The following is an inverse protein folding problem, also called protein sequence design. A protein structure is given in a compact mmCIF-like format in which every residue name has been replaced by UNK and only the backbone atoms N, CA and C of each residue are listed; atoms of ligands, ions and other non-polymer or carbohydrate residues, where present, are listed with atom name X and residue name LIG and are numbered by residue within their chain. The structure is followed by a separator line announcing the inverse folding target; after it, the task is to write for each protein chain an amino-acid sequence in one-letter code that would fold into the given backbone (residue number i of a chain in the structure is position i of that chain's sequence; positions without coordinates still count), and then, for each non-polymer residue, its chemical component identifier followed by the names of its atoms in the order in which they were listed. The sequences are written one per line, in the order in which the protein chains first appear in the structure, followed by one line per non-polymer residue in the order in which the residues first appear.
data_IF_398310232326
#
_entry.id   IF_398310232326
#
_cell.length_a   1.000
_cell.length_b   1.000
_cell.length_c   1.000
_cell.angle_alpha   90.00
_cell.angle_beta   90.00
_cell.angle_gamma   90.00
#
_symmetry.space_group_name_H-M   'P 1'
#
loop_
_entity.id
_entity.type
_entity.pdbx_description
1 polymer ?
#
# COMPACT_ATOMS: atom_id res chain seq x y z
N UNK A 1 -30.62 -3.12 4.95
CA UNK A 1 -29.98 -3.27 4.04
C UNK A 1 -30.74 -4.63 3.90
N UNK A 2 -31.49 -4.90 2.80
CA UNK A 2 -31.61 -6.48 2.72
C UNK A 2 -30.16 -7.03 1.59
N UNK A 3 -29.79 -8.00 2.17
CA UNK A 3 -28.88 -8.83 1.57
C UNK A 3 -29.33 -9.10 0.20
N UNK A 4 -28.29 -9.08 -1.06
CA UNK A 4 -28.40 -9.57 -2.51
C UNK A 4 -29.08 -10.81 -2.69
N UNK A 5 -30.17 -10.85 -3.37
CA UNK A 5 -29.97 -12.91 -3.49
C UNK A 5 -28.85 -13.43 -3.77
N UNK A 6 -28.82 -14.68 -3.11
CA UNK A 6 -28.10 -15.54 -3.79
C UNK A 6 -28.49 -16.75 -5.28
N UNK A 7 -27.52 -16.89 -5.91
CA UNK A 7 -28.04 -17.66 -6.94
C UNK A 7 -27.85 -19.19 -6.62
N UNK A 8 -29.54 -19.93 -6.80
CA UNK A 8 -29.45 -21.55 -6.46
C UNK A 8 -28.77 -22.52 -6.28
N UNK A 9 -27.84 -22.50 -7.83
CA UNK A 9 -26.76 -23.36 -7.25
C UNK A 9 -25.52 -22.97 -5.99
N UNK A 10 -25.55 -21.66 -5.51
CA UNK A 10 -24.89 -21.31 -4.55
C UNK A 10 -24.95 -21.16 -3.52
N UNK A 11 -26.24 -21.57 -3.08
CA UNK A 11 -27.13 -22.06 -1.97
C UNK A 11 -26.12 -23.05 -1.18
N UNK A 12 -25.43 -22.40 -0.29
CA UNK A 12 -24.43 -23.74 0.97
C UNK A 12 -25.27 -24.40 1.93
N UNK A 13 -25.32 -25.58 2.05
CA UNK A 13 -25.62 -26.20 3.58
C UNK A 13 -25.69 -25.47 4.54
N UNK A 14 -26.59 -25.80 5.73
CA UNK A 14 -26.29 -24.90 7.08
C UNK A 14 -25.16 -25.21 7.64
N UNK A 15 -24.71 -24.40 8.01
CA UNK A 15 -23.01 -24.79 8.68
C UNK A 15 -23.24 -25.27 10.00
N UNK A 16 -22.72 -26.12 10.73
CA UNK A 16 -22.20 -26.22 12.10
C UNK A 16 -22.59 -24.97 12.80
N UNK A 17 -23.37 -24.47 14.28
CA UNK A 17 -22.81 -23.36 14.55
C UNK A 17 -21.79 -23.62 15.73
N UNK A 18 -21.66 -21.79 15.33
CA UNK A 18 -19.58 -21.62 16.07
C UNK A 18 -19.91 -22.28 17.96
N UNK A 19 -18.66 -22.86 18.58
CA UNK A 19 -18.69 -22.57 20.02
C UNK A 19 -17.87 -22.47 20.44
N UNK A 20 -17.82 -21.22 21.57
CA UNK A 20 -16.57 -20.41 21.89
C UNK A 20 -14.84 -21.62 21.93
N UNK A 21 -15.20 -22.97 22.20
CA UNK A 21 -14.09 -23.29 21.69
C UNK A 21 -13.19 -23.11 19.93
N UNK A 22 -13.91 -23.08 19.43
CA UNK A 22 -13.48 -22.86 18.37
C UNK A 22 -12.69 -21.33 17.60
N UNK A 23 -13.44 -20.37 18.51
CA UNK A 23 -12.71 -18.65 18.75
C UNK A 23 -11.38 -19.09 18.92
N UNK A 24 -10.96 -19.69 20.08
CA UNK A 24 -9.82 -20.00 20.79
C UNK A 24 -9.75 -18.70 22.11
N UNK A 25 -9.33 -18.73 22.73
CA UNK A 25 -9.14 -17.55 23.70
C UNK A 25 -8.73 -16.42 23.16
N UNK A 26 -9.63 -15.43 24.68
CA UNK A 26 -9.30 -14.22 23.92
C UNK A 26 -8.46 -13.76 24.56
N UNK A 27 -7.83 -12.65 24.35
CA UNK A 27 -6.30 -11.84 24.41
C UNK A 27 -6.34 -11.28 25.90
N UNK A 28 -5.67 -10.55 26.56
CA UNK A 28 -5.67 -9.83 27.80
C UNK A 28 -6.23 -8.40 27.12
N UNK A 29 -6.69 -7.94 28.49
CA UNK A 29 -7.53 -6.41 27.82
C UNK A 29 -5.98 -5.15 27.06
N UNK A 30 -6.35 -4.91 26.24
CA UNK A 30 -4.94 -3.60 25.85
C UNK A 30 -4.75 -2.55 26.57
N UNK A 31 -3.42 -2.90 26.95
CA UNK A 31 -2.87 -2.10 27.61
C UNK A 31 -1.42 -1.29 26.56
N UNK A 32 -1.03 0.01 26.78
CA UNK A 32 -0.30 1.22 25.98
C UNK A 32 0.29 1.29 27.50
N UNK A 33 0.47 1.54 28.68
CA UNK A 33 0.96 1.94 29.68
C UNK A 33 1.65 0.79 30.48
N UNK A 34 2.93 0.54 30.62
CA UNK A 34 3.88 0.06 31.39
C UNK A 34 3.76 -0.02 32.40
N UNK A 35 3.19 1.23 33.22
CA UNK A 35 3.24 1.10 34.36
C UNK A 35 2.08 0.77 35.40
N UNK A 36 1.01 0.47 34.48
CA UNK A 36 -0.24 0.03 35.48
C UNK A 36 0.05 -1.66 34.96
N UNK A 37 0.54 -1.90 33.97
CA UNK A 37 0.09 -3.11 33.50
C UNK A 37 1.38 -3.91 32.56
N UNK A 38 1.50 -4.81 32.05
CA UNK A 38 2.59 -5.64 30.83
C UNK A 38 1.66 -5.02 29.98
N UNK A 39 2.40 -4.32 29.00
CA UNK A 39 2.17 -4.16 27.60
C UNK A 39 1.51 -5.08 26.87
N UNK A 40 -0.02 -4.42 26.13
CA UNK A 40 -0.76 -5.50 25.42
C UNK A 40 -0.81 -5.01 24.23
N UNK A 41 -0.71 -5.46 23.05
CA UNK A 41 -1.04 -4.86 21.96
C UNK A 41 -2.47 -4.90 21.59
N UNK A 42 -2.98 -4.49 20.35
CA UNK A 42 -4.41 -4.50 19.93
C UNK A 42 -4.50 -5.86 19.17
N UNK A 43 -5.58 -6.69 19.22
CA UNK A 43 -5.98 -7.66 18.57
C UNK A 43 -7.14 -7.59 18.47
N UNK A 44 -7.56 -8.22 17.23
CA UNK A 44 -9.03 -7.79 16.51
C UNK A 44 -9.60 -9.59 15.99
N UNK A 45 -10.58 -9.76 16.59
CA UNK A 45 -11.27 -11.37 15.82
C UNK A 45 -11.91 -10.75 15.12
N UNK A 46 -12.14 -11.47 14.17
CA UNK A 46 -12.82 -11.29 12.94
C UNK A 46 -12.63 -12.29 11.84
N UNK A 47 -13.27 -12.47 10.88
CA UNK A 47 -13.57 -13.38 9.32
C UNK A 47 -12.03 -12.80 8.82
N UNK A 48 -10.99 -13.43 8.00
CA UNK A 48 -10.65 -13.25 6.94
C UNK A 48 -11.23 -13.28 5.57
N UNK A 49 -11.00 -12.44 4.82
CA UNK A 49 -11.77 -12.62 3.49
C UNK A 49 -10.80 -11.97 2.31
N UNK A 50 -10.81 -13.37 1.90
CA UNK A 50 -9.24 -12.89 0.75
C UNK A 50 -9.89 -11.97 -0.32
N UNK A 51 -9.09 -12.05 -1.04
CA UNK A 51 -9.52 -10.84 -2.80
C UNK A 51 -10.23 -12.07 -3.34
N UNK A 52 -9.69 -13.46 -3.49
CA UNK A 52 -11.25 -14.32 -3.72
C UNK A 52 -12.27 -14.56 -3.48
N UNK A 53 -11.95 -14.71 -2.49
CA UNK A 53 -13.46 -15.02 -1.09
C UNK A 53 -13.90 -13.22 -2.21
N UNK A 54 -13.94 -12.41 -1.68
CA UNK A 54 -14.93 -11.75 -2.45
C UNK A 54 -15.13 -11.41 -3.64
N UNK A 55 -14.22 -11.85 -4.33
CA UNK A 55 -14.66 -12.20 -6.13
C UNK A 55 -15.51 -13.34 -6.10
N UNK A 56 -15.59 -14.30 -5.54
CA UNK A 56 -16.57 -15.38 -5.68
C UNK A 56 -17.80 -14.95 -4.79
N UNK A 57 -18.07 -14.20 -3.55
CA UNK A 57 -19.29 -13.83 -2.97
C UNK A 57 -19.80 -13.11 -4.52
N UNK A 58 -19.41 -11.93 -4.51
CA UNK A 58 -19.85 -10.92 -5.22
C UNK A 58 -20.33 -11.96 -7.03
N UNK A 59 -19.47 -12.74 -7.45
CA UNK A 59 -19.93 -13.84 -8.10
C UNK A 59 -21.64 -14.76 -7.77
N UNK A 60 -21.30 -15.06 -7.14
CA UNK A 60 -22.14 -15.91 -6.49
C UNK A 60 -23.51 -15.18 -6.35
N UNK A 61 -23.86 -13.96 -5.79
CA UNK A 61 -24.88 -12.83 -5.55
C UNK A 61 -25.00 -12.19 -7.07
N UNK A 62 -24.55 -12.44 -7.61
CA UNK A 62 -24.84 -11.68 -9.36
C UNK A 62 -24.64 -10.74 -9.28
N UNK A 63 -23.86 -9.70 -8.14
CA UNK A 63 -23.36 -8.38 -8.37
C UNK A 63 -23.35 -7.42 -9.64
N UNK A 64 -22.51 -8.34 -10.71
CA UNK A 64 -22.44 -7.47 -11.59
C UNK A 64 -21.99 -8.71 -13.03
N UNK A 65 -23.11 -8.95 -13.56
CA UNK A 65 -23.20 -10.06 -14.09
C UNK A 65 -22.07 -10.17 -15.33
N UNK A 66 -21.62 -11.19 -15.36
CA UNK A 66 -20.47 -11.43 -16.71
C UNK A 66 -19.19 -10.33 -15.93
N UNK A 67 -19.08 -10.18 -14.93
CA UNK A 67 -18.06 -9.14 -14.42
C UNK A 67 -16.82 -9.87 -14.46
N UNK A 68 -15.58 -9.30 -14.37
CA UNK A 68 -14.18 -9.04 -14.39
C UNK A 68 -14.31 -9.44 -12.81
N UNK A 69 -13.60 -10.09 -12.34
CA UNK A 69 -12.92 -10.62 -11.22
C UNK A 69 -12.66 -9.29 -10.02
N UNK A 70 -11.65 -7.93 -10.53
CA UNK A 70 -11.62 -7.11 -9.81
C UNK A 70 -12.60 -6.02 -9.63
N UNK A 71 -13.88 -5.90 -10.38
CA UNK A 71 -15.31 -5.80 -10.44
C UNK A 71 -15.95 -6.63 -9.46
N UNK A 72 -16.51 -7.90 -9.44
CA UNK A 72 -17.28 -8.53 -8.39
C UNK A 72 -16.73 -7.99 -7.07
N UNK A 73 -15.03 -8.69 -6.88
CA UNK A 73 -14.23 -8.12 -5.70
C UNK A 73 -14.66 -6.91 -4.79
N UNK A 74 -15.03 -5.74 -5.96
CA UNK A 74 -15.20 -4.37 -5.35
C UNK A 74 -16.30 -3.92 -5.11
N UNK A 75 -17.28 -4.19 -5.50
CA UNK A 75 -18.71 -4.13 -5.72
C UNK A 75 -19.55 -5.07 -4.47
N UNK A 76 -18.31 -6.53 -4.13
CA UNK A 76 -18.49 -7.52 -3.45
C UNK A 76 -18.47 -6.28 -1.47
N UNK A 77 -16.62 -5.81 -1.75
CA UNK A 77 -16.94 -5.13 -0.49
C UNK A 77 -17.21 -4.23 -0.15
N UNK A 78 -18.13 -3.28 -1.32
CA UNK A 78 -18.62 -2.34 -0.72
C UNK A 78 -20.44 -2.11 -0.42
N UNK A 79 -20.63 -3.90 -1.01
CA UNK A 79 -22.06 -4.67 -0.05
C UNK A 79 -22.16 -4.79 0.79
N UNK A 80 -20.84 -5.76 1.23
CA UNK A 80 -20.56 -6.15 2.40
C UNK A 80 -20.28 -5.54 3.73
N UNK A 81 -19.65 -4.04 3.29
CA UNK A 81 -19.50 -2.74 4.10
C UNK A 81 -21.16 -2.37 4.45
N UNK A 82 -22.08 -2.55 4.07
CA UNK A 82 -23.11 -1.83 3.90
C UNK A 82 -24.28 -2.96 5.03
N UNK A 83 -24.24 -4.53 4.34
CA UNK A 83 -24.99 -5.27 4.82
C UNK A 83 -24.42 -5.95 6.46
N UNK A 84 -23.28 -6.13 6.17
CA UNK A 84 -22.89 -6.88 7.64
C UNK A 84 -23.19 -5.85 9.13
N UNK A 85 -23.65 -6.67 9.83
CA UNK A 85 -24.26 -5.54 10.71
C UNK A 85 -23.56 -4.82 11.69
N UNK A 86 -23.83 -3.41 12.33
CA UNK A 86 -22.67 -3.03 13.47
C UNK A 86 -23.03 -3.63 14.59
N UNK A 87 -22.33 -3.57 15.64
CA UNK A 87 -20.76 -2.93 15.45
C UNK A 87 -19.19 -3.56 14.90
N UNK A 88 -19.55 -3.99 13.21
CA UNK A 88 -18.65 -4.90 12.78
C UNK A 88 -17.89 -3.47 12.37
N UNK A 89 -16.25 -3.62 12.08
CA UNK A 89 -15.48 -2.59 11.77
C UNK A 89 -14.25 -3.52 10.43
N UNK A 90 -13.68 -3.03 9.40
CA UNK A 90 -13.15 -3.20 8.20
C UNK A 90 -11.12 -3.13 9.02
N UNK A 91 -10.55 -4.19 8.65
CA UNK A 91 -9.13 -4.31 9.05
C UNK A 91 -8.65 -4.83 8.01
N UNK A 92 -7.05 -4.35 7.91
CA UNK A 92 -5.94 -5.25 6.92
C UNK A 92 -4.91 -6.16 7.89
N UNK A 93 -5.26 -7.60 7.74
CA UNK A 93 -4.96 -8.63 7.94
C UNK A 93 -3.54 -9.21 7.30
N UNK A 94 -2.72 -10.20 7.70
CA UNK A 94 -1.62 -11.16 7.22
C UNK A 94 -2.40 -12.46 7.49
N UNK A 95 -2.51 -13.25 7.16
CA UNK A 95 -2.91 -14.41 7.40
C UNK A 95 -2.10 -15.58 6.51
N UNK A 96 -2.48 -17.12 6.88
CA UNK A 96 -1.89 -17.94 6.23
C UNK A 96 -0.38 -18.02 6.49
N UNK A 97 0.28 -19.81 6.52
CA UNK A 97 1.62 -19.35 6.56
C UNK A 97 2.57 -18.51 5.55
N UNK A 98 2.43 -18.26 4.51
CA UNK A 98 3.14 -17.56 3.57
C UNK A 98 2.45 -15.80 3.67
N UNK A 99 1.61 -15.55 4.82
CA UNK A 99 1.68 -14.12 5.21
C UNK A 99 1.06 -13.58 4.52
N UNK A 100 -0.23 -14.01 3.79
CA UNK A 100 -0.74 -13.22 2.62
C UNK A 100 -1.47 -12.04 3.03
N UNK A 101 -1.68 -11.23 2.64
CA UNK A 101 -3.15 -9.45 3.01
C UNK A 101 -4.23 -9.96 2.27
N UNK A 102 -5.10 -9.60 3.54
CA UNK A 102 -6.17 -9.79 3.41
C UNK A 102 -7.10 -8.78 3.55
N UNK A 103 -8.36 -8.91 3.91
CA UNK A 103 -9.15 -8.25 4.29
C UNK A 103 -9.99 -8.44 5.38
N UNK A 104 -10.32 -8.27 6.63
CA UNK A 104 -11.36 -8.68 7.96
C UNK A 104 -12.20 -7.64 8.74
N UNK A 105 -13.58 -8.65 8.36
CA UNK A 105 -14.60 -8.32 9.13
C UNK A 105 -14.76 -8.71 10.59
N UNK A 106 -14.48 -7.58 11.60
CA UNK A 106 -13.90 -7.63 12.74
C UNK A 106 -15.17 -7.28 13.28
N UNK A 107 -15.58 -8.45 14.26
CA UNK A 107 -16.57 -8.68 15.28
C UNK A 107 -16.22 -8.09 16.50
N UNK A 108 -14.95 -8.23 17.31
CA UNK A 108 -14.83 -8.10 18.46
C UNK A 108 -13.14 -7.41 18.17
N UNK A 109 -12.47 -6.53 19.61
CA UNK A 109 -11.61 -6.38 19.50
C UNK A 109 -11.10 -6.27 21.68
N UNK A 110 -9.93 -6.35 21.62
CA UNK A 110 -9.09 -6.08 23.00
C UNK A 110 -8.98 -5.03 23.21
N UNK A 111 -9.39 -4.00 23.06
CA UNK A 111 -9.01 -2.42 23.24
C UNK A 111 -9.90 -1.64 24.46
N UNK A 112 -10.98 -2.20 24.19
CA UNK A 112 -12.60 -2.02 25.92
C UNK A 112 -12.58 -3.07 25.80
N UNK A 113 -12.96 -3.35 27.65
CA UNK A 113 -14.02 -4.82 28.21
C UNK A 113 -14.88 -4.96 27.33
N UNK A 114 -15.89 -3.79 26.95
CA UNK A 114 -17.11 -3.70 26.04
C UNK A 114 -17.56 -4.48 24.53
N UNK A 115 -16.12 -4.47 24.36
CA UNK A 115 -15.92 -4.66 22.86
C UNK A 115 -15.08 -6.01 22.76
N UNK A 116 -14.45 -6.74 24.22
CA UNK A 116 -13.82 -7.48 24.28
C UNK A 116 -15.15 -8.43 24.47
N UNK A 117 -15.77 -8.14 25.21
CA UNK A 117 -16.88 -9.28 25.94
C UNK A 117 -17.97 -9.87 24.74
N UNK A 118 -17.69 -8.81 23.81
CA UNK A 118 -18.33 -8.91 21.93
C UNK A 118 -17.99 -10.34 21.78
N UNK A 119 -16.49 -10.82 21.89
CA UNK A 119 -16.25 -11.70 21.37
C UNK A 119 -16.80 -13.36 22.03
N UNK A 120 -18.18 -13.36 23.40
CA UNK A 120 -18.65 -13.86 23.22
C UNK A 120 -20.15 -14.18 22.44
N UNK A 121 -20.32 -13.13 22.06
CA UNK A 121 -21.57 -13.35 21.02
C UNK A 121 -21.71 -14.10 19.91
N UNK A 122 -22.66 -15.04 20.50
CA UNK A 122 -21.68 -15.99 19.30
C UNK A 122 -23.31 -16.10 18.28
N UNK A 123 -24.07 -15.58 18.87
CA UNK A 123 -25.28 -15.32 17.93
C UNK A 123 -24.84 -14.17 16.76
N UNK A 124 -24.00 -12.78 16.71
CA UNK A 124 -23.83 -11.84 16.68
C UNK A 124 -22.50 -12.79 15.55
N UNK A 125 -21.78 -12.87 15.95
CA UNK A 125 -20.85 -14.00 15.23
C UNK A 125 -21.25 -14.43 14.34
N UNK A 126 -22.35 -15.28 14.62
CA UNK A 126 -22.76 -16.46 13.83
C UNK A 126 -23.68 -15.81 12.16
N UNK A 127 -23.98 -14.79 12.58
CA UNK A 127 -25.24 -14.17 12.16
C UNK A 127 -23.70 -13.17 10.68
N UNK A 128 -22.71 -12.74 11.14
CA UNK A 128 -21.83 -12.31 10.40
C UNK A 128 -20.90 -13.34 9.83
N UNK A 129 -21.33 -14.56 10.39
CA UNK A 129 -20.06 -15.28 9.13
C UNK A 129 -21.36 -16.41 8.09
N UNK A 130 -22.60 -15.95 8.53
CA UNK A 130 -23.46 -16.90 7.51
C UNK A 130 -23.45 -15.41 6.26
N UNK A 131 -23.51 -14.33 6.95
CA UNK A 131 -23.51 -12.86 5.71
C UNK A 131 -22.46 -12.99 4.76
N UNK A 132 -21.02 -13.33 5.24
CA UNK A 132 -20.04 -13.61 4.74
C UNK A 132 -19.96 -14.94 3.78
N UNK A 133 -20.59 -16.09 3.70
CA UNK A 133 -20.35 -17.58 3.69
C UNK A 133 -19.07 -18.11 3.93
N UNK A 134 -18.86 -17.77 5.17
CA UNK A 134 -17.38 -17.83 5.69
C UNK A 134 -17.74 -19.58 6.81
N UNK A 135 -16.61 -20.67 6.11
CA UNK A 135 -17.01 -21.61 6.82
C UNK A 135 -16.14 -22.23 8.06
N UNK A 136 -15.05 -21.41 7.73
CA UNK A 136 -13.73 -21.09 9.24
C UNK A 136 -14.51 -19.84 10.17
N UNK A 137 -14.05 -20.32 11.61
CA UNK A 137 -14.02 -19.17 12.39
C UNK A 137 -13.88 -18.06 12.38
N UNK A 138 -13.87 -17.10 12.82
CA UNK A 138 -13.59 -15.79 12.99
C UNK A 138 -12.05 -16.02 13.97
N UNK A 139 -10.84 -15.27 13.66
CA UNK A 139 -9.80 -15.86 14.26
C UNK A 139 -8.85 -14.34 14.71
N UNK A 140 -8.62 -14.59 16.07
CA UNK A 140 -7.78 -13.56 16.87
C UNK A 140 -6.15 -12.55 15.64
N UNK A 141 -6.50 -11.77 15.50
CA UNK A 141 -5.34 -11.46 14.74
C UNK A 141 -4.96 -10.06 15.25
N UNK A 142 -3.60 -10.01 14.70
CA UNK A 142 -3.18 -8.11 14.63
C UNK A 142 -3.27 -7.33 13.30
N UNK A 143 -4.39 -6.40 13.82
CA UNK A 143 -4.56 -5.15 12.09
C UNK A 143 -2.78 -4.72 11.69
N UNK A 144 -2.99 -4.99 10.48
CA UNK A 144 -1.46 -4.58 9.36
C UNK A 144 -2.22 -3.29 9.31
N UNK A 145 -1.19 -2.37 9.67
CA UNK A 145 -1.33 -0.86 9.00
C UNK A 145 -0.97 -1.56 7.38
N UNK A 146 -1.17 -1.41 7.02
CA UNK A 146 -0.97 -1.72 5.31
C UNK A 146 -0.33 -0.46 5.03
N UNK A 147 0.45 0.13 5.70
CA UNK A 147 1.59 0.86 4.50
C UNK A 147 1.53 -0.29 3.37
N UNK A 148 1.23 0.23 2.36
CA UNK A 148 1.30 0.00 1.24
C UNK A 148 2.99 0.14 0.81
N UNK A 149 3.46 -1.24 1.42
CA UNK A 149 5.08 -1.33 0.84
C UNK A 149 5.76 -0.64 0.59
N UNK A 150 5.91 0.56 1.39
CA UNK A 150 7.15 1.72 1.16
C UNK A 150 8.27 2.01 1.97
N UNK A 151 8.52 0.85 3.38
CA UNK A 151 9.44 0.61 3.82
C UNK A 151 10.45 -0.27 3.32
N UNK A 152 9.91 -1.26 2.43
CA UNK A 152 10.80 -2.48 2.05
C UNK A 152 12.27 -1.44 0.61
N UNK A 153 11.46 0.10 0.61
CA UNK A 153 13.01 0.81 -0.08
C UNK A 153 13.81 1.26 0.83
N UNK A 154 13.70 1.56 2.01
CA UNK A 154 14.74 2.30 2.95
C UNK A 154 15.26 1.31 3.48
N UNK A 155 15.14 0.02 3.58
CA UNK A 155 16.26 -0.91 3.79
C UNK A 155 16.92 -1.63 2.83
N UNK A 156 16.53 -1.27 1.62
CA UNK A 156 17.96 -1.79 0.29
C UNK A 156 18.86 -0.22 0.33
N UNK A 157 18.02 1.05 0.35
CA UNK A 157 18.93 2.27 0.16
C UNK A 157 20.58 1.76 1.28
N UNK A 158 19.97 1.69 2.31
CA UNK A 158 20.87 1.95 3.12
C UNK A 158 21.71 0.62 3.25
N UNK A 159 21.09 -1.08 2.30
CA UNK A 159 22.10 -1.54 2.13
C UNK A 159 23.19 -1.90 1.45
N UNK A 160 22.76 -0.80 -0.04
CA UNK A 160 23.56 -0.61 -1.01
C UNK A 160 24.33 0.28 -0.65
N UNK A 161 24.95 0.71 0.58
CA UNK A 161 25.55 2.12 0.39
C UNK A 161 26.74 2.26 1.61
N UNK A 162 26.95 0.37 1.89
CA UNK A 162 27.63 0.34 2.90
C UNK A 162 28.82 -1.22 2.42
N UNK A 163 28.79 -1.33 1.07
CA UNK A 163 29.32 -2.23 0.81
C UNK A 163 30.28 -2.44 -1.10
N UNK A 164 30.65 -0.54 -0.83
CA UNK A 164 32.03 -0.57 -1.67
C UNK A 164 32.57 0.67 -0.71
N UNK A 165 33.76 0.28 -0.23
CA UNK A 165 34.91 0.80 0.48
C UNK A 165 35.75 -0.49 0.36
N UNK A 166 37.18 -0.12 0.21
CA UNK A 166 38.23 -1.41 0.32
C UNK A 166 38.33 -2.82 -0.41
N UNK A 167 38.62 -2.91 -1.62
CA UNK A 167 39.96 -3.70 -1.96
C UNK A 167 40.67 -2.85 -3.43
N UNK A 168 41.44 -3.19 -3.09
CA UNK A 168 42.90 -2.58 -3.97
C UNK A 168 42.74 -3.17 -5.81
N UNK A 169 43.49 -2.12 -6.20
CA UNK A 169 43.13 -2.86 -8.01
C UNK A 169 44.75 -3.65 -8.08
N UNK A 170 44.75 -4.85 -8.87
CA UNK A 170 45.41 -6.03 -9.29
C UNK A 170 45.44 -5.87 -10.49
N UNK A 171 45.98 -5.47 -11.67
CA UNK A 171 46.43 -5.48 -12.91
C UNK A 171 46.25 -7.26 -13.11
N UNK A 172 45.84 -7.80 -14.25
CA UNK A 172 45.91 -8.20 -15.29
C UNK A 172 45.03 -8.49 -16.85
N UNK A 173 44.94 -8.24 -17.98
CA UNK A 173 44.03 -8.90 -18.57
C UNK A 173 44.79 -9.87 -19.64
N UNK A 174 44.31 -11.02 -19.62
CA UNK A 174 44.57 -11.96 -20.87
C UNK A 174 43.13 -12.96 -20.77
N UNK A 175 43.01 -13.13 -21.93
CA UNK A 175 42.81 -14.91 -22.53
C UNK A 175 42.08 -15.86 -21.85
N UNK A 176 40.65 -16.36 -22.33
CA UNK A 176 40.24 -17.46 -23.23
C UNK A 176 38.80 -17.94 -23.32
N UNK A 177 38.73 -18.10 -24.47
CA UNK A 177 37.09 -18.22 -25.19
C UNK A 177 36.39 -19.92 -24.79
N UNK A 178 35.22 -19.65 -25.69
CA UNK A 178 34.60 -21.16 -25.28
C UNK A 178 33.43 -22.39 -24.09
N UNK A 179 32.33 -21.82 -24.18
CA UNK A 179 31.56 -22.81 -24.24
C UNK A 179 30.24 -22.89 -24.69
N UNK A 180 30.09 -23.21 -26.62
CA UNK A 180 28.93 -23.10 -27.17
C UNK A 180 28.10 -24.16 -26.69
N UNK A 181 26.91 -24.61 -26.03
CA UNK A 181 26.27 -25.87 -26.28
C UNK A 181 24.69 -25.84 -26.92
N UNK A 182 24.34 -26.15 -27.79
CA UNK A 182 23.15 -26.02 -28.56
C UNK A 182 23.01 -27.69 -28.33
N UNK A 183 21.52 -28.17 -27.71
CA UNK A 183 20.49 -29.61 -27.70
C UNK A 183 19.46 -29.14 -28.19
N UNK A 184 19.14 -29.78 -28.85
CA UNK A 184 17.75 -29.48 -29.90
C UNK A 184 16.44 -30.17 -29.47
N UNK A 185 15.25 -29.93 -29.20
CA UNK A 185 13.64 -29.95 -29.16
C UNK A 185 13.66 -31.75 -28.99
N UNK A 186 12.46 -31.67 -27.86
CA UNK A 186 11.35 -32.81 -28.12
C UNK A 186 10.12 -32.39 -27.70
N UNK A 187 9.37 -31.48 -28.56
CA UNK A 187 8.07 -31.46 -28.31
C UNK A 187 7.11 -33.11 -28.56
N UNK A 188 6.50 -33.09 -26.79
CA UNK A 188 5.23 -34.38 -27.25
C UNK A 188 4.32 -34.26 -26.08
N UNK A 189 3.24 -33.29 -26.60
CA UNK A 189 1.82 -32.89 -25.54
C UNK A 189 0.88 -33.57 -25.14
N UNK A 190 0.74 -33.99 -23.65
CA UNK A 190 -0.52 -34.77 -23.17
C UNK A 190 -0.94 -33.73 -21.88
N UNK A 191 -1.74 -32.47 -21.95
CA UNK A 191 -3.37 -32.56 -21.59
C UNK A 191 -2.96 -32.31 -20.13
N UNK A 192 -4.22 -31.29 -19.48
CA UNK A 192 -4.37 -30.94 -18.41
C UNK A 192 -3.55 -30.55 -16.96
N UNK A 193 -3.82 -28.92 -16.74
CA UNK A 193 -3.25 -28.82 -15.59
C UNK A 193 -3.34 -26.60 -15.72
N UNK A 194 -4.55 -26.13 -14.90
CA UNK A 194 -5.06 -25.15 -15.17
C UNK A 194 -4.30 -23.86 -15.05
N UNK A 195 -4.97 -22.85 -15.15
CA UNK A 195 -4.08 -21.68 -15.40
C UNK A 195 -3.54 -21.22 -13.38
N UNK A 196 -2.83 -21.98 -12.77
CA UNK A 196 -2.41 -21.23 -11.52
C UNK A 196 -1.05 -21.53 -11.24
N UNK A 197 -0.47 -21.14 -12.06
CA UNK A 197 1.32 -20.54 -11.72
C UNK A 197 1.75 -19.25 -11.73
N UNK A 198 1.07 -18.75 -11.20
CA UNK A 198 1.22 -16.96 -11.34
C UNK A 198 0.84 -16.15 -10.40
N UNK A 199 0.69 -16.88 -8.88
CA UNK A 199 0.48 -15.92 -8.18
C UNK A 199 2.01 -15.64 -7.24
N UNK A 200 3.00 -16.78 -7.24
CA UNK A 200 4.31 -16.51 -6.77
C UNK A 200 5.39 -15.43 -7.53
N UNK A 201 5.02 -14.93 -8.61
CA UNK A 201 5.94 -13.78 -9.09
C UNK A 201 5.43 -12.39 -8.38
N UNK A 202 4.39 -12.31 -8.16
CA UNK A 202 4.06 -11.29 -7.64
C UNK A 202 4.99 -9.95 -7.05
N UNK A 203 5.77 -10.81 -5.91
CA UNK A 203 7.22 -10.08 -5.46
C UNK A 203 8.16 -9.46 -5.91
N UNK A 204 8.10 -10.27 -7.64
CA UNK A 204 9.39 -10.03 -8.02
C UNK A 204 9.24 -8.78 -9.22
N UNK A 205 8.24 -7.40 -8.98
CA UNK A 205 8.07 -6.44 -9.86
C UNK A 205 8.99 -5.48 -9.10
N UNK A 206 9.89 -5.76 -8.53
CA UNK A 206 11.23 -4.74 -7.97
C UNK A 206 12.09 -5.18 -8.62
N UNK A 207 12.05 -6.47 -9.31
CA UNK A 207 13.21 -6.98 -10.46
C UNK A 207 12.85 -6.83 -12.17
N UNK A 208 11.53 -6.67 -12.59
CA UNK A 208 11.36 -5.93 -13.61
C UNK A 208 11.95 -5.02 -13.93
N UNK A 209 12.75 -5.22 -14.96
CA UNK A 209 13.36 -3.91 -15.85
C UNK A 209 11.81 -2.91 -16.09
N UNK A 210 11.70 -1.18 -15.61
CA UNK A 210 10.65 -0.45 -15.92
C UNK A 210 10.76 -0.16 -17.02
N UNK A 211 9.57 0.63 -17.78
CA UNK A 211 9.96 0.85 -19.12
C UNK A 211 10.30 2.24 -19.12
N UNK A 212 11.60 2.66 -19.80
CA UNK A 212 12.17 3.87 -20.29
C UNK A 212 11.28 4.50 -19.97
N UNK A 213 11.88 5.82 -19.61
CA UNK A 213 10.88 6.95 -19.16
C UNK A 213 11.12 7.84 -21.00
N UNK A 214 9.91 8.02 -21.77
CA UNK A 214 10.11 8.51 -22.79
C UNK A 214 10.52 9.67 -23.27
N UNK A 215 12.07 9.88 -23.71
CA UNK A 215 12.32 11.19 -23.82
C UNK A 215 11.32 11.74 -24.81
N UNK A 216 11.21 13.01 -24.34
CA UNK A 216 10.62 13.89 -25.25
C UNK A 216 8.91 14.51 -24.95
N UNK A 217 8.08 14.06 -23.91
CA UNK A 217 7.06 14.12 -23.71
C UNK A 217 7.10 15.30 -22.88
N UNK A 218 7.84 16.41 -24.07
CA UNK A 218 7.87 17.81 -22.97
C UNK A 218 6.52 18.14 -23.43
N UNK A 219 5.88 18.50 -22.42
CA UNK A 219 4.65 19.73 -22.48
C UNK A 219 5.73 20.91 -22.36
N UNK A 220 5.43 21.60 -23.19
CA UNK A 220 5.62 23.13 -23.73
C UNK A 220 6.30 23.84 -22.17
N UNK A 221 8.01 24.15 -23.42
CA UNK A 221 8.77 24.61 -21.93
C UNK A 221 8.19 25.88 -21.08
N UNK A 222 7.90 25.69 -19.64
CA UNK A 222 7.18 25.86 -18.77
C UNK A 222 8.11 27.21 -18.05
N UNK A 223 7.39 28.23 -18.01
CA UNK A 223 8.09 29.37 -17.25
C UNK A 223 9.08 28.98 -15.95
N UNK A 224 10.16 28.97 -15.93
CA UNK A 224 10.95 28.79 -14.82
C UNK A 224 10.27 29.17 -13.41
N UNK A 225 10.84 27.91 -12.71
CA UNK A 225 10.71 28.47 -11.47
C UNK A 225 11.33 29.49 -10.83
N UNK A 226 10.74 30.77 -10.29
CA UNK A 226 11.53 31.52 -9.64
C UNK A 226 10.84 31.40 -7.81
N UNK A 227 12.11 32.14 -6.65
CA UNK A 227 12.05 32.19 -5.64
C UNK A 227 10.63 32.61 -5.04
N UNK A 228 10.15 33.51 -5.54
CA UNK A 228 8.87 33.98 -5.76
C UNK A 228 8.09 33.15 -6.00
N UNK A 229 7.74 32.14 -6.09
CA UNK A 229 6.52 30.77 -6.80
C UNK A 229 6.88 29.89 -5.20
N UNK A 230 7.80 30.29 -4.56
CA UNK A 230 7.79 28.97 -3.38
C UNK A 230 7.17 29.86 -2.47
N UNK A 231 6.64 29.40 -1.43
CA UNK A 231 5.81 30.20 -0.66
C UNK A 231 7.57 30.01 0.88
N UNK A 232 7.36 31.42 1.77
CA UNK A 232 8.33 31.32 2.45
C UNK A 232 7.93 29.65 3.39
N UNK A 233 9.18 29.30 3.55
CA UNK A 233 9.54 28.19 4.33
C UNK A 233 9.08 28.45 5.49
N UNK A 234 8.61 27.30 6.73
CA UNK A 234 8.53 27.41 7.83
C UNK A 234 10.04 27.08 8.61
N UNK A 235 10.16 27.82 10.34
CA UNK A 235 11.47 27.79 10.61
C UNK A 235 11.89 26.14 10.65
N UNK A 236 13.09 26.33 11.04
CA UNK A 236 13.82 24.89 11.26
C UNK A 236 12.60 24.06 12.26
N UNK A 237 12.52 22.76 11.98
CA UNK A 237 11.79 22.04 12.84
C UNK A 237 12.24 21.87 14.44
N UNK A 238 11.09 22.52 15.23
CA UNK A 238 11.81 22.57 16.97
C UNK A 238 10.28 21.75 17.55
N UNK A 239 10.38 20.54 17.97
CA UNK A 239 9.51 19.96 18.95
C UNK A 239 10.09 20.28 20.28
N UNK A 240 10.93 20.74 20.72
CA UNK A 240 10.80 21.39 22.44
C UNK A 240 10.06 22.78 22.55
N UNK A 241 9.62 23.36 23.26
CA UNK A 241 8.73 24.21 23.79
C UNK A 241 10.23 24.90 24.21
N UNK A 242 10.84 24.39 25.04
CA UNK A 242 12.29 25.78 25.79
C UNK A 242 13.33 26.15 24.98
N UNK A 243 13.47 25.24 23.74
CA UNK A 243 13.97 26.21 22.62
C UNK A 243 13.15 27.24 21.97
N UNK A 244 12.52 27.72 21.89
CA UNK A 244 11.22 28.03 22.03
C UNK A 244 9.55 27.72 20.55
N UNK A 245 9.57 28.42 19.92
CA UNK A 245 8.30 28.41 19.36
C UNK A 245 9.04 26.88 18.33
N UNK A 246 7.29 26.22 18.84
CA UNK A 246 7.23 24.27 18.69
C UNK A 246 6.74 25.32 17.05
N UNK A 247 8.08 24.62 16.02
CA UNK A 247 7.92 24.50 14.55
C UNK A 247 7.41 22.90 14.45
N UNK A 248 6.29 22.37 14.07
CA UNK A 248 6.31 21.34 13.45
C UNK A 248 6.85 20.79 11.99
N UNK A 249 7.25 19.39 11.63
CA UNK A 249 7.83 19.39 10.80
C UNK A 249 6.88 19.68 8.91
N UNK A 250 7.57 20.49 8.16
CA UNK A 250 6.67 20.47 7.11
C UNK A 250 7.68 20.12 5.75
N UNK A 251 7.22 19.35 4.72
CA UNK A 251 8.00 19.31 3.47
C UNK A 251 7.34 19.80 2.28
N UNK A 252 8.73 20.59 1.52
CA UNK A 252 8.45 21.41 0.28
C UNK A 252 8.02 20.07 -0.64
N UNK A 253 6.81 20.22 -1.27
CA UNK A 253 6.87 19.24 -2.43
C UNK A 253 6.30 20.13 -3.16
N UNK A 254 6.30 19.07 -4.59
CA UNK A 254 5.03 18.44 -5.56
C UNK A 254 4.05 17.83 -5.53
N UNK A 255 2.83 18.35 -5.65
CA UNK A 255 1.87 17.51 -4.85
C UNK A 255 1.32 16.52 -6.47
N UNK A 256 0.84 15.29 -6.27
CA UNK A 256 0.69 14.66 -7.42
C UNK A 256 -0.85 14.04 -7.35
N UNK A 257 -1.65 14.06 -7.72
CA UNK A 257 -3.04 13.06 -7.59
C UNK A 257 -3.04 12.29 -7.67
N UNK A 258 -4.10 11.41 -7.44
CA UNK A 258 -4.05 9.75 -8.54
C UNK A 258 -4.51 10.11 -9.77
N UNK A 259 -5.67 10.76 -10.14
CA UNK A 259 -5.79 11.03 -11.51
C UNK A 259 -4.26 11.71 -12.57
N UNK A 260 -3.67 12.35 -12.24
CA UNK A 260 -2.28 13.03 -12.63
C UNK A 260 -1.31 12.09 -12.49
N UNK A 261 -1.41 10.68 -11.79
CA UNK A 261 -0.36 9.81 -11.66
C UNK A 261 -1.25 8.90 -12.78
N UNK A 262 -2.26 8.92 -13.12
CA UNK A 262 -2.83 8.62 -13.90
C UNK A 262 -2.76 8.75 -15.45
N UNK A 263 -2.84 9.88 -15.81
CA UNK A 263 -2.55 10.90 -16.74
C UNK A 263 -0.78 10.54 -17.17
N UNK A 264 -0.33 10.70 -16.29
CA UNK A 264 1.54 10.77 -16.25
C UNK A 264 1.74 9.29 -16.30
N UNK A 265 0.92 8.14 -16.42
CA UNK A 265 1.10 6.64 -16.55
C UNK A 265 0.96 6.38 -17.55
N UNK A 266 -0.15 7.08 -18.51
CA UNK A 266 -0.63 7.23 -19.72
C UNK A 266 0.41 7.62 -20.70
N UNK A 267 0.96 8.64 -20.39
CA UNK A 267 1.72 9.63 -21.13
C UNK A 267 3.12 8.93 -20.89
N UNK A 268 3.05 7.92 -20.20
CA UNK A 268 5.27 7.04 -20.18
C UNK A 268 4.31 5.71 -20.69
N UNK A 269 3.39 5.75 -21.52
CA UNK A 269 2.78 4.18 -22.15
C UNK A 269 3.03 3.51 -20.78
N UNK A 270 3.24 3.29 -19.18
CA UNK A 270 3.53 2.38 -18.05
C UNK A 270 1.32 1.54 -18.67
N UNK A 271 1.50 0.53 -18.90
CA UNK A 271 0.57 -0.66 -19.29
C UNK A 271 -0.69 0.00 -18.44
N UNK A 272 -1.92 0.69 -18.91
CA UNK A 272 -3.18 0.71 -18.30
C UNK A 272 -3.62 -0.56 -18.26
N UNK A 273 -3.13 -1.68 -17.04
CA UNK A 273 -4.10 -2.84 -17.07
C UNK A 273 -5.47 -2.34 -16.53
N UNK A 274 -6.40 -3.16 -16.74
CA UNK A 274 -7.96 -2.58 -16.01
C UNK A 274 -7.47 -2.51 -14.46
N UNK A 275 -6.31 -3.20 -13.57
CA UNK A 275 -5.80 -3.20 -12.12
C UNK A 275 -5.20 -1.55 -11.92
N UNK A 276 -6.58 -0.86 -11.58
CA UNK A 276 -5.97 0.88 -11.47
C UNK A 276 -5.12 0.60 -9.95
N UNK A 277 -4.84 -0.02 -9.44
CA UNK A 277 -3.92 -0.60 -8.13
C UNK A 277 -2.24 -0.62 -7.98
N UNK A 278 -2.65 -1.15 -9.63
CA UNK A 278 -1.16 -1.48 -10.30
C UNK A 278 -0.39 -0.66 -10.70
N UNK A 279 -1.24 0.02 -11.57
CA UNK A 279 -0.88 1.06 -12.60
C UNK A 279 -0.31 2.22 -11.69
N UNK A 280 -1.16 2.30 -10.58
CA UNK A 280 -0.52 3.17 -9.62
C UNK A 280 0.79 3.48 -8.91
N UNK A 281 1.39 1.85 -8.53
CA UNK A 281 2.12 1.32 -7.93
C UNK A 281 3.65 1.35 -9.48
N UNK A 282 3.25 1.14 -10.29
CA UNK A 282 4.51 1.14 -11.27
C UNK A 282 4.61 2.69 -12.26
N UNK A 283 3.62 3.22 -12.04
CA UNK A 283 4.08 4.48 -11.98
C UNK A 283 4.82 5.40 -11.04
N UNK A 284 4.54 5.01 -9.99
CA UNK A 284 5.11 5.67 -8.66
C UNK A 284 6.31 4.74 -8.82
N UNK A 285 6.49 3.59 -8.83
CA UNK A 285 7.88 2.97 -8.92
C UNK A 285 8.73 3.11 -10.05
N UNK A 286 8.29 4.00 -11.09
CA UNK A 286 8.98 4.49 -12.26
C UNK A 286 9.60 6.31 -12.20
N UNK A 287 8.56 7.17 -11.62
CA UNK A 287 8.95 8.53 -11.32
C UNK A 287 10.16 7.94 -9.95
N UNK A 288 10.02 7.52 -8.95
CA UNK A 288 10.59 7.08 -7.89
C UNK A 288 11.92 7.22 -8.77
N UNK A 289 12.35 5.48 -9.77
CA UNK A 289 14.12 5.26 -10.18
C UNK A 289 14.46 6.64 -11.06
N UNK A 290 13.18 7.23 -11.53
CA UNK A 290 13.70 8.88 -12.23
C UNK A 290 14.25 9.81 -11.45
N UNK A 291 13.59 9.78 -10.35
CA UNK A 291 14.06 11.36 -9.65
C UNK A 291 15.32 11.65 -9.09
N UNK A 292 16.13 12.65 -8.50
CA UNK A 292 17.17 13.10 -8.53
C UNK A 292 17.39 12.82 -7.10
N UNK A 293 18.67 12.27 -6.64
CA UNK A 293 18.92 12.06 -5.32
C UNK A 293 19.08 13.60 -4.36
N UNK A 294 18.60 13.75 -3.22
CA UNK A 294 17.41 13.04 -2.30
C UNK A 294 16.25 13.17 -2.21
N UNK A 295 15.58 13.53 -3.72
CA UNK A 295 14.26 13.41 -3.36
C UNK A 295 13.48 11.99 -2.91
N UNK A 296 12.36 12.14 -1.96
CA UNK A 296 11.46 11.02 -1.68
C UNK A 296 9.80 11.47 -1.86
N UNK A 297 9.37 10.53 -1.60
CA UNK A 297 7.93 10.90 -1.91
C UNK A 297 6.88 10.56 -0.18
N UNK A 298 6.17 11.53 -0.29
CA UNK A 298 5.27 10.70 1.33
C UNK A 298 3.78 11.19 0.64
N UNK A 299 2.81 11.04 1.53
CA UNK A 299 1.40 11.38 1.81
C UNK A 299 1.54 12.53 2.78
N UNK A 300 1.38 12.97 1.71
CA UNK A 300 1.36 14.43 2.69
C UNK A 300 0.14 15.43 2.76
N UNK A 301 -0.33 15.86 3.57
CA UNK A 301 -1.79 16.36 4.33
C UNK A 301 -1.48 17.87 3.52
N UNK A 302 -2.20 18.17 2.46
CA UNK A 302 -2.66 19.78 1.71
C UNK A 302 -3.99 20.49 1.04
N UNK A 303 -4.07 21.40 1.88
CA UNK A 303 -5.68 22.19 1.30
C UNK A 303 -5.42 22.66 2.69
N UNK A 304 -6.51 24.15 2.95
CA UNK A 304 -7.38 23.98 4.01
C UNK A 304 -8.61 23.62 4.71
N UNK A 305 -8.88 22.47 3.71
CA UNK A 305 -9.92 21.44 4.40
C UNK A 305 -9.24 20.54 4.90
N UNK A 306 -9.04 20.00 6.01
CA UNK A 306 -8.78 18.91 6.91
C UNK A 306 -8.48 17.38 6.50
N UNK A 307 -9.32 16.86 5.12
CA UNK A 307 -9.64 15.66 4.53
C UNK A 307 -8.72 15.25 3.71
N UNK A 308 -8.22 16.14 2.71
CA UNK A 308 -7.69 15.58 1.49
C UNK A 308 -5.84 15.04 1.53
N UNK A 309 -5.27 14.44 1.65
CA UNK A 309 -4.12 13.42 1.44
C UNK A 309 -3.91 13.37 0.13
N UNK A 310 -2.61 13.70 0.22
CA UNK A 310 -2.15 13.47 -1.78
C UNK A 310 -0.65 13.03 -1.40
N UNK A 311 -0.43 12.39 -2.35
CA UNK A 311 0.86 11.73 -2.97
C UNK A 311 1.88 12.67 -3.36
N UNK A 312 2.89 13.09 -3.20
CA UNK A 312 3.99 14.26 -3.31
C UNK A 312 4.92 13.39 -3.19
N UNK A 313 6.05 14.37 -3.93
CA UNK A 313 7.27 14.18 -4.11
C UNK A 313 8.03 15.82 -3.09
N UNK A 314 8.46 14.52 -1.78
CA UNK A 314 9.59 15.79 -1.13
C UNK A 314 10.91 16.24 -2.22
N UNK A 315 11.24 17.64 -2.07
CA UNK A 315 12.84 18.17 -2.48
C UNK A 315 13.30 18.79 -1.15
N UNK A 316 12.39 19.30 -0.15
CA UNK A 316 13.55 19.75 0.71
C UNK A 316 12.30 19.50 2.15
N UNK A 317 12.95 19.25 3.09
CA UNK A 317 12.42 19.42 4.86
C UNK A 317 12.87 20.77 5.47
N UNK A 318 12.24 21.13 7.02
CA UNK A 318 12.71 21.93 7.94
C UNK A 318 13.31 21.05 8.77
N UNK A 319 13.65 19.83 8.70
CA UNK A 319 13.79 19.04 9.58
C UNK A 319 15.56 19.65 9.73
N UNK A 320 16.69 19.94 8.54
CA UNK A 320 18.20 19.91 9.60
C UNK A 320 17.89 21.18 8.14
N UNK A 321 18.71 22.22 8.57
CA UNK A 321 19.51 23.12 7.94
C UNK A 321 20.02 23.25 6.40
N UNK A 322 20.37 21.87 5.89
CA UNK A 322 20.76 21.62 4.71
C UNK A 322 19.60 20.69 4.04
N UNK A 323 18.69 20.58 4.79
CA UNK A 323 17.93 20.05 3.67
C UNK A 323 16.71 21.46 3.60
N UNK A 324 16.74 21.93 4.79
CA UNK A 324 15.75 23.56 4.48
C UNK A 324 16.86 24.68 3.19
N UNK A 325 18.04 24.45 3.12
CA UNK A 325 19.13 25.25 2.06
C UNK A 325 18.12 25.00 0.70
N UNK A 326 18.25 23.22 0.92
CA UNK A 326 17.58 23.07 -1.05
C UNK A 326 16.09 23.32 -1.15
N UNK A 327 15.64 24.65 -0.55
CA UNK A 327 14.02 24.89 -0.56
C UNK A 327 14.60 25.75 -1.54
N UNK A 328 15.87 26.48 -1.98
CA UNK A 328 16.54 27.21 -2.55
C UNK A 328 16.79 27.17 -4.08
N UNK A 329 17.10 25.20 -4.35
CA UNK A 329 17.78 25.01 -5.28
C UNK A 329 16.76 25.00 -6.19
N UNK A 330 16.09 25.58 -7.21
CA UNK A 330 15.95 25.92 -7.90
C UNK A 330 16.24 24.60 -9.54
N UNK A 331 17.35 24.52 -9.75
CA UNK A 331 17.97 23.74 -10.51
C UNK A 331 17.42 22.54 -10.14
N UNK A 332 17.69 21.91 -8.88
CA UNK A 332 17.08 20.82 -8.53
C UNK A 332 15.52 20.73 -8.15
N UNK A 333 15.12 21.51 -8.28
CA UNK A 333 13.39 21.27 -8.68
C UNK A 333 12.76 21.14 -9.69
N UNK A 334 13.62 22.27 -10.58
CA UNK A 334 13.35 22.15 -11.95
C UNK A 334 13.19 20.78 -12.69
N UNK A 335 14.30 20.06 -12.75
CA UNK A 335 14.45 18.69 -12.78
C UNK A 335 13.33 17.72 -12.08
N UNK A 336 13.08 17.71 -10.55
CA UNK A 336 12.19 16.77 -10.68
C UNK A 336 10.55 17.77 -11.10
N UNK A 337 10.52 19.15 -11.16
CA UNK A 337 8.83 19.30 -12.28
C UNK A 337 8.99 18.77 -13.30
N UNK A 338 10.26 18.44 -14.15
CA UNK A 338 10.38 17.91 -15.69
C UNK A 338 9.91 16.72 -15.67
N UNK A 339 10.40 15.60 -14.62
CA UNK A 339 10.17 14.22 -14.33
C UNK A 339 8.99 14.31 -14.17
N UNK A 340 7.92 15.31 -13.70
CA UNK A 340 6.56 15.05 -12.98
C UNK A 340 6.06 15.13 -14.38
N UNK A 341 6.33 16.07 -15.06
CA UNK A 341 5.53 16.66 -16.20
C UNK A 341 4.20 17.43 -15.69
N UNK A 342 4.58 18.14 -14.47
CA UNK A 342 3.61 19.01 -13.70
C UNK A 342 4.37 20.48 -14.15
N UNK A 343 2.87 21.52 -13.79
CA UNK A 343 3.08 23.00 -13.87
C UNK A 343 3.22 23.44 -12.66
N UNK A 344 2.23 22.69 -11.76
CA UNK A 344 2.12 23.01 -10.28
C UNK A 344 3.80 23.42 -9.43
N UNK A 345 3.67 24.65 -8.63
CA UNK A 345 4.53 25.15 -8.10
C UNK A 345 4.25 24.06 -6.85
N UNK A 346 6.22 24.13 -6.50
CA UNK A 346 6.45 23.25 -5.10
C UNK A 346 5.53 23.89 -3.86
N UNK A 347 5.08 23.32 -2.99
CA UNK A 347 4.36 23.87 -1.41
C UNK A 347 4.36 22.92 -0.43
N UNK A 348 4.24 23.87 0.41
CA UNK A 348 4.82 23.50 2.05
C UNK A 348 3.83 22.88 2.75
N UNK A 349 3.97 21.00 2.96
CA UNK A 349 3.00 20.53 3.22
C UNK A 349 3.37 20.19 4.75
N UNK A 350 2.61 19.25 5.17
CA UNK A 350 2.63 18.43 6.57
C UNK A 350 3.13 16.74 6.27
N UNK A 351 3.91 16.16 6.24
CA UNK A 351 4.08 15.02 5.71
C UNK A 351 3.33 14.21 7.12
N UNK A 352 2.55 13.03 6.37
CA UNK A 352 2.19 11.99 7.62
C UNK A 352 3.05 10.86 7.49
N UNK A 353 2.93 10.55 9.19
CA UNK A 353 3.86 9.20 9.65
C UNK A 353 5.16 9.58 10.50
N UNK A 354 6.15 8.60 10.29
CA UNK A 354 7.41 9.33 11.25
C UNK A 354 8.21 9.52 10.03
N UNK A 355 9.09 10.57 10.23
CA UNK A 355 9.74 10.71 9.13
C UNK A 355 11.43 11.03 9.72
#
# INVERSE_FOLDING_TARGET
MLLPPVKPECVRPPLPPLTLSDIGPSPPLRNRDPSKRPIVKTYFLGFVVTFEDLAQWGADHDLVPGGEYYRLRNEAWDTLRMVVPHPTATATVRYGPDRMYGSSFVVATNRTPGELERAGDLEFIEQVRTILGKEEPPIWHRRIIAFIHWVSWRAWVVHSSLQLDHLPPCTNPEHVTNARTRVKVRALASHSRGPFQRLSTMNNYNRLPLPPLRPGLVRQPHPPLTLEDIEPGPGLRNIEPLNGRVVKLHALCFIMTYSELEEWGRDHDIVLTSEYDLMHRVAWSTICKALPHPAMVATVRYGKKHSLYSLAVVVATNRTPGEMARATDLEYMEQVRSILGTEKKPVWGRPLGPW
#
